data_IF_290808899649
#
_entry.id   IF_290808899649
#
_cell.length_a   1.000
_cell.length_b   1.000
_cell.length_c   1.000
_cell.angle_alpha   90.00
_cell.angle_beta   90.00
_cell.angle_gamma   90.00
#
_symmetry.space_group_name_H-M   'P 1'
#
loop_
_entity.id
_entity.type
_entity.pdbx_description
1 polymer ?
#
# COMPACT_ATOMS: atom_id res chain seq x y z
N UNK A 1 2.64 -41.70 44.49
CA UNK A 1 1.35 -41.57 44.20
C UNK A 1 1.17 -40.29 44.30
N UNK A 2 2.21 -39.10 43.74
CA UNK A 2 1.29 -38.09 43.26
C UNK A 2 1.51 -37.94 41.52
N UNK A 3 0.31 -38.12 41.28
CA UNK A 3 0.26 -37.79 39.05
C UNK A 3 0.76 -36.47 39.42
N UNK A 4 1.70 -36.24 38.09
CA UNK A 4 1.98 -34.84 37.29
C UNK A 4 0.75 -34.36 37.17
N UNK A 5 0.09 -32.92 37.26
CA UNK A 5 -0.82 -32.38 36.71
C UNK A 5 -0.18 -31.17 36.05
N UNK A 6 -0.40 -31.73 34.90
CA UNK A 6 0.53 -30.76 33.34
C UNK A 6 -1.21 -29.82 33.46
N UNK A 7 -0.87 -28.07 33.32
CA UNK A 7 -1.94 -27.84 33.26
C UNK A 7 -2.19 -27.40 31.46
N UNK A 8 -3.24 -27.82 31.34
CA UNK A 8 -3.70 -28.30 29.81
C UNK A 8 -3.75 -26.40 29.15
N UNK A 9 -2.97 -26.50 28.26
CA UNK A 9 -3.20 -25.40 27.26
C UNK A 9 -4.50 -25.10 26.07
N UNK A 10 -4.90 -24.41 26.90
CA UNK A 10 -6.67 -24.14 25.86
C UNK A 10 -6.31 -23.20 24.76
N UNK A 11 -6.37 -24.10 23.14
CA UNK A 11 -6.47 -23.05 22.22
C UNK A 11 -7.51 -22.35 22.38
N UNK A 12 -7.36 -21.18 21.95
CA UNK A 12 -8.77 -20.55 21.83
C UNK A 12 -9.20 -21.07 20.18
N UNK A 13 -10.54 -21.35 20.12
CA UNK A 13 -10.88 -21.86 18.83
C UNK A 13 -11.25 -20.65 17.43
N UNK A 14 -11.04 -21.15 16.51
CA UNK A 14 -10.98 -20.47 15.43
C UNK A 14 -12.20 -19.96 15.47
N UNK A 15 -12.37 -18.64 15.83
CA UNK A 15 -13.77 -17.87 14.78
C UNK A 15 -14.01 -18.42 13.40
N UNK A 16 -14.93 -19.10 12.86
CA UNK A 16 -15.60 -19.60 12.04
C UNK A 16 -16.31 -18.45 11.41
N UNK A 17 -15.54 -17.51 10.25
CA UNK A 17 -16.29 -16.49 9.74
C UNK A 17 -17.50 -17.36 9.04
N UNK A 18 -18.48 -17.32 8.66
CA UNK A 18 -19.34 -17.83 7.90
C UNK A 18 -19.78 -17.15 6.32
N UNK A 19 -19.19 -16.89 4.92
CA UNK A 19 -19.11 -15.83 4.26
C UNK A 19 -20.02 -16.28 3.44
N UNK A 20 -21.14 -16.59 3.86
CA UNK A 20 -22.68 -16.92 2.68
C UNK A 20 -23.48 -15.53 3.16
N UNK A 21 -23.68 -14.55 2.67
CA UNK A 21 -24.77 -13.79 2.40
C UNK A 21 -24.38 -12.52 1.89
N UNK A 22 -23.73 -12.13 0.77
CA UNK A 22 -23.91 -10.65 -0.11
C UNK A 22 -25.36 -11.28 -0.61
N UNK A 23 -26.04 -10.29 -0.40
CA UNK A 23 -27.09 -10.53 -1.29
C UNK A 23 -27.28 -9.11 -2.53
N UNK A 24 -27.25 -9.37 -3.65
CA UNK A 24 -27.79 -8.57 -4.54
C UNK A 24 -27.11 -7.65 -5.41
N UNK A 25 -25.59 -7.85 -5.69
CA UNK A 25 -25.12 -7.03 -6.91
C UNK A 25 -26.20 -6.49 -8.00
N UNK A 26 -26.58 -5.30 -7.67
CA UNK A 26 -27.82 -4.57 -8.98
C UNK A 26 -26.73 -4.74 -10.17
N UNK A 27 -26.84 -4.88 -11.31
CA UNK A 27 -26.06 -5.13 -12.23
C UNK A 27 -26.31 -4.18 -13.01
N UNK A 28 -25.70 -3.09 -12.38
CA UNK A 28 -25.42 -1.90 -13.42
C UNK A 28 -24.53 -1.94 -14.56
N UNK A 29 -25.21 -2.04 -15.49
CA UNK A 29 -24.64 -1.87 -16.90
C UNK A 29 -24.07 -0.49 -17.04
N UNK A 30 -23.16 0.26 -16.91
CA UNK A 30 -22.61 1.50 -16.78
C UNK A 30 -21.98 1.30 -17.37
N UNK A 31 -21.91 1.50 -18.84
CA UNK A 31 -20.33 1.97 -19.95
C UNK A 31 -19.55 3.65 -18.81
N UNK A 32 -18.45 2.62 -18.08
CA UNK A 32 -17.77 3.66 -17.57
C UNK A 32 -17.23 4.35 -19.01
N UNK A 33 -17.62 5.34 -19.32
CA UNK A 33 -16.86 6.48 -20.29
C UNK A 33 -15.67 7.18 -19.50
N UNK A 34 -14.39 6.40 -20.52
CA UNK A 34 -13.57 7.26 -19.97
C UNK A 34 -13.55 8.76 -20.68
N UNK A 35 -13.28 10.13 -20.07
CA UNK A 35 -12.92 11.38 -20.83
C UNK A 35 -11.49 11.14 -21.42
N UNK A 36 -11.48 11.56 -22.82
CA UNK A 36 -10.58 11.43 -23.65
C UNK A 36 -9.83 12.65 -22.91
N UNK A 37 -8.55 12.54 -22.70
CA UNK A 37 -7.88 13.42 -22.49
C UNK A 37 -6.83 14.00 -23.38
N UNK A 38 -7.12 15.37 -24.25
CA UNK A 38 -6.51 15.59 -25.21
C UNK A 38 -4.91 16.21 -24.46
N UNK A 39 -3.88 15.82 -25.08
CA UNK A 39 -3.06 16.20 -25.65
C UNK A 39 -2.31 17.01 -24.33
N UNK A 40 -1.61 16.09 -23.39
CA UNK A 40 -0.71 17.08 -22.30
C UNK A 40 0.56 17.40 -22.47
N UNK A 41 1.48 18.16 -23.18
CA UNK A 41 2.75 18.72 -23.00
C UNK A 41 3.75 17.35 -22.54
N UNK A 42 4.04 16.27 -22.93
CA UNK A 42 4.86 15.62 -22.65
C UNK A 42 6.54 16.02 -22.01
N UNK A 43 6.30 17.18 -20.85
CA UNK A 43 7.72 16.98 -20.75
C UNK A 43 8.32 16.03 -20.02
N UNK A 44 8.96 14.64 -20.37
CA UNK A 44 9.35 14.00 -20.23
C UNK A 44 10.75 14.14 -19.36
N UNK A 45 10.23 14.79 -18.57
CA UNK A 45 11.49 14.89 -17.06
C UNK A 45 11.99 12.94 -16.90
N UNK A 46 13.33 12.64 -17.27
CA UNK A 46 13.78 11.80 -16.86
C UNK A 46 14.82 11.56 -15.55
N UNK A 47 13.93 12.68 -14.87
CA UNK A 47 14.15 12.75 -12.96
C UNK A 47 14.27 11.78 -12.67
N UNK A 48 15.28 10.74 -12.15
CA UNK A 48 15.09 9.62 -10.77
C UNK A 48 14.66 10.37 -9.69
N UNK A 49 13.27 9.06 -9.88
CA UNK A 49 12.28 9.39 -8.76
C UNK A 49 12.48 8.54 -7.55
N UNK A 50 13.19 9.47 -6.17
CA UNK A 50 13.71 9.36 -4.68
C UNK A 50 12.25 8.86 -3.96
N UNK A 51 12.35 7.83 -3.58
CA UNK A 51 11.34 7.35 -2.56
C UNK A 51 12.27 7.50 -1.18
N UNK A 52 11.74 7.40 0.00
CA UNK A 52 12.04 6.97 1.60
C UNK A 52 11.78 5.98 1.94
N UNK A 53 12.52 5.17 2.18
CA UNK A 53 11.70 3.31 3.35
C UNK A 53 11.41 4.14 4.81
N UNK A 54 10.07 3.55 5.22
CA UNK A 54 9.55 3.44 6.14
C UNK A 54 10.56 3.39 7.35
N UNK A 55 11.18 2.37 7.61
CA UNK A 55 12.02 1.71 8.83
C UNK A 55 13.58 2.56 8.39
N UNK A 56 14.03 2.67 7.50
CA UNK A 56 15.27 2.96 7.44
C UNK A 56 15.85 4.61 7.24
N UNK A 57 14.40 4.94 6.66
CA UNK A 57 14.65 6.62 6.43
C UNK A 57 15.42 7.16 5.20
N UNK A 58 16.41 6.00 4.66
CA UNK A 58 17.06 6.11 3.35
C UNK A 58 16.53 6.36 2.02
N UNK A 59 17.37 7.42 1.37
CA UNK A 59 16.03 7.49 0.15
C UNK A 59 17.19 6.75 -1.28
N UNK A 60 16.20 6.23 -1.52
CA UNK A 60 16.28 4.89 -2.34
C UNK A 60 15.48 5.56 -4.31
N UNK A 61 16.86 5.02 -4.46
CA UNK A 61 16.41 6.01 -5.96
C UNK A 61 15.35 4.13 -7.13
N UNK A 62 14.32 4.56 -7.70
CA UNK A 62 13.78 3.48 -8.19
C UNK A 62 12.78 3.65 -9.50
N UNK A 63 13.41 2.99 -10.54
CA UNK A 63 12.80 2.97 -12.15
C UNK A 63 11.10 2.08 -11.64
N UNK A 64 10.27 2.90 -12.78
CA UNK A 64 9.06 2.37 -13.01
C UNK A 64 8.71 0.77 -12.97
N UNK A 65 9.60 0.03 -13.03
CA UNK A 65 9.19 -1.30 -13.49
C UNK A 65 9.86 -2.46 -12.43
N UNK A 66 10.92 -0.74 -11.45
CA UNK A 66 11.93 -2.12 -10.78
C UNK A 66 10.81 -2.65 -9.25
N UNK A 67 11.41 -3.62 -8.78
CA UNK A 67 10.47 -4.33 -7.64
C UNK A 67 10.95 -3.44 -6.60
N UNK A 68 9.75 -3.06 -5.48
CA UNK A 68 9.88 -2.15 -4.64
C UNK A 68 10.65 -3.05 -3.49
N UNK A 69 11.69 -2.43 -3.30
CA UNK A 69 12.71 -3.23 -1.89
C UNK A 69 13.33 -2.14 -1.10
N UNK A 70 13.64 -1.92 -0.60
CA UNK A 70 14.78 -1.04 0.21
C UNK A 70 16.34 -1.84 0.25
N UNK A 71 16.85 -0.93 -1.12
CA UNK A 71 18.96 -1.70 -0.92
C UNK A 71 19.15 -1.91 0.97
N UNK A 72 18.92 -1.26 1.60
CA UNK A 72 19.79 -1.30 2.82
C UNK A 72 19.42 -2.39 3.86
N UNK A 73 17.38 -2.28 3.60
CA UNK A 73 17.20 -2.94 4.56
C UNK A 73 15.88 -4.08 4.25
N UNK A 74 15.56 -4.28 2.98
CA UNK A 74 14.76 -5.17 2.44
C UNK A 74 13.61 -5.24 2.59
N UNK A 75 12.76 -4.04 3.92
CA UNK A 75 11.46 -3.82 4.16
C UNK A 75 11.07 -3.10 2.41
N UNK A 76 9.67 -3.36 2.10
CA UNK A 76 8.81 -3.13 0.95
C UNK A 76 8.04 -1.53 0.96
N UNK A 77 7.96 -1.40 2.01
CA UNK A 77 7.36 0.32 2.25
C UNK A 77 7.93 1.04 2.15
N UNK A 78 7.76 2.03 1.05
CA UNK A 78 8.81 2.77 0.65
C UNK A 78 7.26 4.32 0.62
N UNK A 79 7.93 5.27 0.99
CA UNK A 79 6.79 6.64 0.76
C UNK A 79 7.73 7.34 0.06
N UNK A 80 7.18 8.47 -1.23
CA UNK A 80 7.15 9.28 -1.77
C UNK A 80 7.76 10.31 -1.76
N UNK A 81 9.10 10.82 -1.69
CA UNK A 81 9.43 12.59 -1.56
C UNK A 81 8.60 13.24 -1.33
N UNK A 82 8.61 14.39 -0.56
CA UNK A 82 8.42 15.60 -0.79
C UNK A 82 8.41 16.51 -1.89
N UNK A 83 7.75 17.09 -2.28
CA UNK A 83 7.80 18.18 -3.14
C UNK A 83 8.95 19.06 -2.73
N UNK A 84 9.61 19.68 -3.72
CA UNK A 84 11.20 20.76 -3.82
C UNK A 84 10.14 21.95 -3.72
N UNK A 85 9.16 21.96 -4.52
CA UNK A 85 8.18 23.17 -4.85
C UNK A 85 7.66 24.01 -3.88
N UNK A 86 7.70 25.33 -3.33
CA UNK A 86 7.15 25.78 -2.53
C UNK A 86 5.32 25.57 -2.71
N UNK A 87 4.58 25.43 -1.56
CA UNK A 87 3.53 25.49 -1.00
C UNK A 87 2.82 26.37 -0.18
N UNK A 88 1.88 27.05 -0.87
CA UNK A 88 1.35 27.59 -0.27
C UNK A 88 -0.25 27.48 0.32
N UNK A 89 -0.74 27.65 1.76
CA UNK A 89 -1.93 27.36 2.11
C UNK A 89 -2.50 28.55 2.99
N UNK A 90 -3.45 27.70 3.08
CA UNK A 90 -4.49 29.04 3.79
C UNK A 90 -4.84 28.80 5.40
N UNK A 91 -5.17 29.63 6.17
CA UNK A 91 -5.63 28.96 7.53
C UNK A 91 -6.97 29.39 7.58
N UNK A 92 -7.55 27.71 7.08
CA UNK A 92 -8.84 27.78 7.95
C UNK A 92 -9.67 26.92 9.47
#
# INVERSE_FOLDING_TARGET
MIKDKQPLHHKPKPLQYHFDQIPNIIKMSGQYQVPNTSSRDDHKDTSVIYYICGDCAVRVPLEPSAPIRCQKCGARVLYKERTKRMVQFEAR
#
